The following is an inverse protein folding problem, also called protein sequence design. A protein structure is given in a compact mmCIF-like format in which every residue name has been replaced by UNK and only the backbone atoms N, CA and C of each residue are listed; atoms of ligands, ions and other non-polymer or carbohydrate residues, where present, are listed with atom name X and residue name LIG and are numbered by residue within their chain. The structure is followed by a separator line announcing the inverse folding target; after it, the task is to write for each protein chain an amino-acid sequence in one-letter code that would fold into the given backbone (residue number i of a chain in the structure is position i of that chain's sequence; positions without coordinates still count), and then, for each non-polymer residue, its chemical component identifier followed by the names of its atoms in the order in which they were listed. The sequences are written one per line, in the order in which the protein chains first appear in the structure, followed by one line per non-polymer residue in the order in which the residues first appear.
data_IF_291167833184
#
_entry.id   IF_291167833184
#
_cell.length_a   1.000
_cell.length_b   1.000
_cell.length_c   1.000
_cell.angle_alpha   90.00
_cell.angle_beta   90.00
_cell.angle_gamma   90.00
#
_symmetry.space_group_name_H-M   'P 1'
#
loop_
_entity.id
_entity.type
_entity.pdbx_description
1 polymer ?
#
# COMPACT_ATOMS: atom_id res chain seq x y z
N UNK A 1 7.67 -12.09 -6.41
CA UNK A 1 6.69 -12.16 -5.77
C UNK A 1 6.50 -11.91 -4.59
N UNK A 2 6.21 -11.13 -3.84
CA UNK A 2 6.09 -11.20 -2.17
C UNK A 2 4.51 -10.87 -2.70
N UNK A 3 3.93 -11.86 -2.40
CA UNK A 3 2.17 -11.35 -2.30
C UNK A 3 1.76 -11.36 -0.91
N UNK A 4 1.38 -10.24 -0.54
CA UNK A 4 0.77 -9.74 0.80
C UNK A 4 -0.36 -10.44 1.10
N UNK A 5 -0.81 -11.88 1.48
CA UNK A 5 -2.02 -11.82 1.98
C UNK A 5 -2.26 -11.31 3.46
N UNK A 6 -3.05 -10.18 3.02
CA UNK A 6 -3.43 -9.48 4.38
C UNK A 6 -4.75 -9.57 4.63
N UNK A 7 -5.23 -9.63 5.91
CA UNK A 7 -4.38 -10.11 7.14
C UNK A 7 -4.10 -11.28 7.68
N UNK A 8 -2.91 -11.71 7.75
CA UNK A 8 -2.61 -13.13 8.13
C UNK A 8 -2.36 -13.50 9.76
N UNK A 9 -1.38 -12.47 10.13
CA UNK A 9 -1.43 -12.48 11.30
C UNK A 9 -1.72 -11.07 12.71
N UNK A 10 -1.78 -11.32 13.67
CA UNK A 10 -2.40 -10.40 14.68
C UNK A 10 -1.82 -9.40 14.49
N UNK A 11 -1.93 -7.75 14.77
CA UNK A 11 -1.34 -6.79 15.02
C UNK A 11 -0.19 -6.73 15.34
N UNK A 12 0.12 -7.29 16.88
CA UNK A 12 1.34 -7.50 17.39
C UNK A 12 2.62 -7.76 16.18
N UNK A 13 2.46 -9.01 15.05
CA UNK A 13 3.38 -9.09 14.07
C UNK A 13 3.45 -8.52 13.14
N UNK A 14 2.71 -7.13 12.97
CA UNK A 14 3.03 -5.79 11.51
C UNK A 14 3.26 -5.30 12.50
N UNK A 15 3.28 -4.56 13.48
CA UNK A 15 4.23 -3.66 14.49
C UNK A 15 5.61 -4.12 14.40
N UNK A 16 6.18 -5.30 14.82
CA UNK A 16 7.30 -5.76 14.81
C UNK A 16 7.90 -5.51 13.15
N UNK A 17 7.22 -6.26 12.80
CA UNK A 17 7.34 -6.44 10.71
C UNK A 17 7.89 -4.92 10.37
N UNK A 18 7.26 -4.28 10.63
CA UNK A 18 7.74 -2.53 10.02
C UNK A 18 8.73 -2.24 11.12
N UNK A 19 9.09 -2.65 12.39
CA UNK A 19 10.59 -2.34 12.66
C UNK A 19 11.86 -3.05 12.59
N UNK A 20 11.50 -4.23 12.01
CA UNK A 20 12.54 -4.62 11.33
C UNK A 20 12.60 -4.14 10.06
N UNK A 21 11.98 -3.80 9.31
CA UNK A 21 12.02 -3.94 7.82
C UNK A 21 12.92 -1.94 7.94
N UNK A 22 12.13 -1.45 9.19
CA UNK A 22 13.17 -0.23 8.61
C UNK A 22 14.64 -0.29 9.90
N UNK A 23 14.55 -1.48 10.44
CA UNK A 23 16.13 -2.29 10.64
C UNK A 23 16.68 -2.11 9.61
N UNK A 24 16.49 -2.74 8.75
CA UNK A 24 16.96 -3.39 7.44
C UNK A 24 17.36 -2.31 6.46
N UNK A 25 16.57 -1.12 6.66
CA UNK A 25 16.38 -0.45 5.51
C UNK A 25 17.98 0.67 6.12
N UNK A 26 17.70 0.94 7.37
CA UNK A 26 19.23 1.88 7.74
C UNK A 26 20.64 0.80 7.41
N UNK A 27 20.50 -0.70 7.06
CA UNK A 27 21.62 -1.28 6.74
C UNK A 27 22.00 -1.57 5.55
N UNK A 28 20.78 -1.43 4.68
CA UNK A 28 20.42 -1.82 3.39
C UNK A 28 21.49 -1.32 2.29
N UNK A 29 22.36 -2.21 2.13
CA UNK A 29 23.50 -1.88 0.94
C UNK A 29 22.92 -2.06 -0.36
N UNK A 30 22.78 -1.36 -1.54
CA UNK A 30 22.14 -1.58 -2.50
C UNK A 30 21.57 -0.27 -3.62
N UNK A 31 21.85 -0.31 -4.39
CA UNK A 31 21.45 1.63 -5.45
C UNK A 31 19.81 1.49 -4.55
N UNK A 32 19.64 3.20 -4.69
CA UNK A 32 17.79 3.44 -4.40
C UNK A 32 16.52 2.35 -4.55
N UNK A 33 16.70 1.84 -5.74
CA UNK A 33 15.87 1.05 -6.30
C UNK A 33 15.57 -0.21 -4.80
N UNK A 34 16.74 -0.72 -4.35
CA UNK A 34 16.90 -1.57 -3.26
C UNK A 34 16.05 -1.13 -2.20
N UNK A 35 16.55 0.31 -1.83
CA UNK A 35 16.10 0.81 -0.74
C UNK A 35 14.69 0.74 -0.91
N UNK A 36 13.90 1.25 -1.73
CA UNK A 36 12.60 1.82 -1.85
C UNK A 36 12.10 0.53 -1.98
N UNK A 37 12.03 -0.64 -2.28
CA UNK A 37 11.66 -1.86 -1.97
C UNK A 37 11.29 -1.88 -0.55
N UNK A 38 12.77 -2.06 0.06
CA UNK A 38 12.71 -2.76 1.46
C UNK A 38 11.42 -1.03 2.08
N UNK A 39 11.37 -0.22 1.77
CA UNK A 39 10.52 0.77 2.53
C UNK A 39 9.06 0.57 2.13
N UNK A 40 8.51 -0.12 0.70
CA UNK A 40 7.60 -0.43 0.24
C UNK A 40 7.15 -2.11 1.51
N UNK A 41 8.33 -2.72 1.67
CA UNK A 41 7.92 -4.24 2.10
C UNK A 41 7.41 -3.32 3.72
N UNK A 42 8.04 -2.45 4.29
CA UNK A 42 7.95 -1.26 5.60
C UNK A 42 6.25 -1.01 5.54
N UNK A 43 6.25 -0.23 4.39
CA UNK A 43 4.58 0.40 4.59
C UNK A 43 3.85 -0.53 3.71
N UNK A 44 3.63 -1.91 3.47
CA UNK A 44 2.68 -2.80 3.67
C UNK A 44 2.22 -2.80 4.56
N UNK A 45 2.76 -2.40 5.95
CA UNK A 45 2.34 -3.13 7.37
C UNK A 45 1.40 -1.93 7.69
N UNK A 46 1.35 -0.71 6.96
CA UNK A 46 0.40 0.43 7.01
C UNK A 46 -0.94 -0.19 6.44
N UNK A 47 -0.85 -0.93 4.98
CA UNK A 47 -1.96 -0.83 4.62
C UNK A 47 -2.91 -2.62 5.31
N UNK A 48 -1.91 -3.30 5.75
CA UNK A 48 -2.31 -4.24 6.28
C UNK A 48 -2.87 -3.99 8.20
N UNK A 49 -2.69 -3.05 8.66
CA UNK A 49 -3.01 -2.21 9.89
C UNK A 49 -3.71 -1.42 9.80
N UNK A 50 -4.41 -1.34 8.76
CA UNK A 50 -5.84 -0.16 8.40
C UNK A 50 -6.77 -0.99 7.56
N UNK A 51 -6.42 -2.16 7.19
CA UNK A 51 -7.55 -3.52 6.64
C UNK A 51 -8.04 -4.50 8.33
N UNK A 52 -6.69 -4.33 8.86
CA UNK A 52 -7.19 -5.05 10.45
C UNK A 52 -7.91 -4.29 11.36
N UNK A 53 -7.82 -2.78 11.11
CA UNK A 53 -8.67 -2.11 11.82
C UNK A 53 -10.25 -1.87 11.26
N UNK A 54 -10.49 -1.89 10.07
CA UNK A 54 -12.04 -2.10 9.42
C UNK A 54 -12.37 -2.77 9.98
N UNK A 55 -11.82 -4.55 9.57
CA UNK A 55 -12.11 -5.84 10.68
C UNK A 55 -12.80 -5.83 11.92
N UNK A 56 -11.89 -5.04 13.06
CA UNK A 56 -11.88 -4.83 14.48
C UNK A 56 -12.25 -3.71 14.56
N UNK A 57 -13.05 -2.57 14.39
CA UNK A 57 -12.70 -1.26 14.74
C UNK A 57 -12.88 -1.10 16.62
N UNK A 58 -12.66 -1.73 16.84
CA UNK A 58 -12.78 -2.09 18.86
C UNK A 58 -11.62 -2.40 18.93
N UNK A 59 -10.56 -2.94 18.06
CA UNK A 59 -9.67 -3.32 18.87
C UNK A 59 -8.86 -2.19 19.70
N UNK A 60 -8.04 -3.06 20.86
CA UNK A 60 -7.69 -2.26 21.33
C UNK A 60 -6.35 -1.24 21.19
N UNK A 61 -5.33 -2.07 20.45
CA UNK A 61 -4.29 -1.25 19.34
C UNK A 61 -4.65 -0.43 18.37
N UNK A 62 -6.06 -0.20 18.20
CA UNK A 62 -6.44 0.76 17.27
C UNK A 62 -6.34 2.13 17.42
N UNK A 63 -6.45 2.49 18.83
CA UNK A 63 -6.16 3.59 19.51
C UNK A 63 -4.77 4.27 19.92
N UNK A 64 -4.17 4.63 21.14
CA UNK A 64 -3.00 5.63 20.65
C UNK A 64 -1.91 4.45 20.13
N UNK A 65 -1.73 3.63 20.50
CA UNK A 65 -1.17 2.64 19.81
C UNK A 65 -0.56 2.30 18.35
N UNK A 66 -1.97 2.58 17.80
CA UNK A 66 -1.77 2.77 16.41
C UNK A 66 -1.69 4.47 15.62
N UNK A 67 -1.55 5.47 16.59
CA UNK A 67 -1.66 6.87 16.50
C UNK A 67 0.21 7.04 16.79
N UNK A 68 0.65 6.11 17.45
CA UNK A 68 1.99 6.08 18.13
C UNK A 68 2.57 5.63 16.49
N UNK A 69 2.59 4.89 16.37
CA UNK A 69 2.92 4.38 14.70
C UNK A 69 2.89 4.70 13.56
N UNK A 70 1.50 5.70 13.34
CA UNK A 70 1.66 6.68 12.33
C UNK A 70 2.48 7.38 12.53
N UNK A 71 2.99 8.14 13.79
CA UNK A 71 3.59 9.13 13.96
C UNK A 71 5.10 8.68 13.58
N UNK A 72 5.47 7.41 13.77
CA UNK A 72 6.83 7.02 13.88
C UNK A 72 7.03 6.73 12.26
N UNK A 73 5.75 6.31 11.36
CA UNK A 73 5.90 6.19 9.58
C UNK A 73 5.74 7.90 9.20
N UNK A 74 5.56 8.89 9.82
CA UNK A 74 5.99 9.76 9.30
C UNK A 74 7.32 10.29 9.49
N UNK A 75 7.89 10.13 10.66
CA UNK A 75 9.40 10.18 11.21
C UNK A 75 10.02 9.48 10.17
N UNK A 76 9.95 7.67 9.99
CA UNK A 76 11.03 7.28 8.72
C UNK A 76 10.42 8.05 7.13
N UNK A 77 9.50 8.46 6.88
CA UNK A 77 9.07 9.16 5.60
C UNK A 77 9.82 10.58 5.16
N UNK A 78 9.87 11.29 6.77
CA UNK A 78 10.99 12.89 6.79
C UNK A 78 12.02 12.36 6.39
N UNK A 79 12.46 11.14 6.90
CA UNK A 79 13.79 10.58 6.60
C UNK A 79 14.30 10.01 4.98
N UNK A 80 13.91 9.20 4.95
CA UNK A 80 13.76 8.70 3.88
C UNK A 80 12.54 9.22 2.07
N UNK A 81 12.75 10.21 2.47
CA UNK A 81 11.76 10.94 1.23
C UNK A 81 12.56 10.55 0.10
N UNK A 82 13.89 10.45 0.13
CA UNK A 82 14.19 9.82 -1.48
C UNK A 82 13.77 8.64 -2.26
N UNK A 83 14.10 8.03 -1.14
CA UNK A 83 13.23 6.49 -1.49
C UNK A 83 11.99 5.96 -1.31
N UNK A 84 11.27 6.87 -0.66
CA UNK A 84 10.04 7.13 -0.73
C UNK A 84 9.57 7.63 -2.32
N UNK A 85 9.79 9.01 -2.63
CA UNK A 85 10.25 9.48 -4.02
C UNK A 85 10.18 8.28 -5.33
N UNK A 86 11.52 7.10 -4.94
CA UNK A 86 11.50 6.08 -5.81
C UNK A 86 10.44 4.77 -5.79
N UNK A 87 9.99 5.13 -4.60
CA UNK A 87 9.27 3.68 -4.02
C UNK A 87 7.48 4.21 -4.80
N UNK A 88 7.25 5.40 -5.46
CA UNK A 88 6.14 6.14 -6.05
C UNK A 88 6.57 5.86 -7.71
N UNK A 89 7.42 6.11 -8.41
CA UNK A 89 7.78 5.45 -9.48
C UNK A 89 7.99 4.27 -9.84
N UNK A 90 8.21 3.60 -9.13
CA UNK A 90 7.78 2.07 -9.13
C UNK A 90 6.45 1.62 -9.50
N UNK A 91 5.54 2.47 -9.04
CA UNK A 91 4.23 2.51 -9.73
C UNK A 91 3.75 2.76 -10.83
N UNK A 92 4.78 4.27 -11.33
CA UNK A 92 4.52 4.30 -13.03
C UNK A 92 4.72 3.02 -13.67
N UNK A 93 5.88 2.46 -13.39
CA UNK A 93 7.08 1.18 -14.14
C UNK A 93 5.87 0.14 -14.23
N UNK A 94 4.96 0.09 -12.85
CA UNK A 94 3.95 -0.95 -12.61
C UNK A 94 2.79 -0.80 -13.50
N UNK A 95 2.46 0.26 -13.68
CA UNK A 95 1.41 0.71 -14.49
C UNK A 95 1.59 0.32 -16.25
N UNK A 96 2.76 0.84 -16.20
CA UNK A 96 3.78 0.88 -17.78
C UNK A 96 3.94 -0.65 -18.17
N UNK A 97 4.08 -1.69 -17.52
CA UNK A 97 3.70 -2.61 -17.94
C UNK A 97 3.07 -3.55 -18.24
N UNK A 98 1.73 -3.29 -18.21
CA UNK A 98 0.25 -3.67 -18.39
C UNK A 98 0.24 -5.47 -17.90
N UNK A 99 0.69 -5.36 -17.01
CA UNK A 99 0.61 -6.39 -16.53
C UNK A 99 -0.11 -6.89 -15.97
N UNK A 100 -0.80 -8.29 -15.15
CA UNK A 100 -1.10 -8.47 -13.97
C UNK A 100 -0.44 -8.31 -12.25
N UNK A 101 0.79 -8.60 -13.05
CA UNK A 101 2.20 -8.37 -11.62
C UNK A 101 2.13 -6.70 -11.53
N UNK A 102 2.06 -5.97 -12.31
CA UNK A 102 2.38 -4.46 -12.71
C UNK A 102 1.15 -4.10 -11.79
N UNK A 103 -0.35 -4.48 -12.45
CA UNK A 103 -1.78 -3.68 -11.96
C UNK A 103 -1.56 -4.13 -10.87
N UNK A 104 -1.37 -5.36 -9.96
CA UNK A 104 -1.14 -5.66 -8.42
C UNK A 104 -0.77 -4.72 -7.61
N UNK A 105 0.52 -4.42 -8.08
CA UNK A 105 1.86 -3.69 -7.89
C UNK A 105 1.51 -2.12 -7.62
N UNK A 106 0.67 -1.57 -8.72
CA UNK A 106 0.30 0.16 -8.72
C UNK A 106 -0.88 -0.14 -7.75
N UNK A 107 -2.20 -1.14 -7.70
CA UNK A 107 -2.76 -0.97 -6.63
C UNK A 107 -3.16 -0.98 -5.36
N UNK A 108 -1.89 -1.43 -5.12
CA UNK A 108 -0.93 -1.75 -3.82
C UNK A 108 -0.33 -0.35 -3.18
N UNK A 109 0.47 0.15 -4.59
CA UNK A 109 0.93 1.16 -3.85
C UNK A 109 0.07 2.59 -3.58
N UNK A 110 -0.95 2.53 -4.49
CA UNK A 110 -2.14 3.45 -4.41
C UNK A 110 -2.59 3.56 -3.18
N UNK A 111 -3.17 2.06 -2.56
CA UNK A 111 -4.10 2.18 -1.52
C UNK A 111 -3.13 2.23 -0.61
N UNK A 112 -1.67 2.17 -0.34
CA UNK A 112 -0.56 2.67 0.62
C UNK A 112 -0.96 4.44 1.01
N UNK A 113 -0.22 4.87 0.00
CA UNK A 113 -0.63 6.15 -0.34
C UNK A 113 -1.70 6.86 -0.07
N UNK A 114 -2.58 6.32 0.06
CA UNK A 114 -4.54 6.56 -0.07
C UNK A 114 -4.49 6.85 1.93
N UNK A 115 -3.54 5.81 2.28
CA UNK A 115 -4.11 5.41 3.60
C UNK A 115 -3.27 6.51 4.60
N UNK A 116 -1.94 6.75 3.74
CA UNK A 116 -0.96 7.40 4.19
C UNK A 116 -1.35 8.82 3.99
N UNK A 117 -2.38 9.21 3.23
CA UNK A 117 -2.71 10.66 3.08
C UNK A 117 -4.44 10.96 4.36
N UNK A 118 -4.73 9.65 4.14
CA UNK A 118 -5.90 9.96 4.97
C UNK A 118 -5.98 9.58 6.31
N UNK A 119 -5.05 8.49 7.01
CA UNK A 119 -5.62 7.78 8.31
C UNK A 119 -4.15 8.41 9.03
N UNK A 120 -2.83 8.42 8.28
CA UNK A 120 -1.31 9.08 8.77
C UNK A 120 -1.46 10.15 9.25
N UNK A 121 -2.16 10.97 8.37
CA UNK A 121 -2.47 12.36 8.30
C UNK A 121 -1.38 13.56 7.72
N UNK A 122 -0.51 12.55 6.57
CA UNK A 122 0.70 13.24 5.97
C UNK A 122 0.09 14.42 5.23
N UNK A 123 0.77 15.52 5.07
CA UNK A 123 0.58 16.60 4.70
C UNK A 123 0.78 15.75 2.67
N UNK A 124 0.12 16.39 2.34
CA UNK A 124 0.18 15.79 0.48
C UNK A 124 1.47 16.40 -0.14
N UNK A 125 1.65 17.65 0.67
CA UNK A 125 2.58 18.88 -0.63
C UNK A 125 3.96 18.24 0.56
N UNK A 126 4.59 17.10 1.56
CA UNK A 126 5.58 16.89 2.02
C UNK A 126 5.99 15.33 1.49
N UNK A 127 5.27 15.17 0.12
CA UNK A 127 5.35 13.29 -0.14
C UNK A 127 5.05 13.30 -1.71
N UNK A 128 4.07 14.08 -2.32
CA UNK A 128 3.12 13.91 -3.29
C UNK A 128 2.82 15.25 -3.65
N UNK A 129 2.49 15.19 -5.21
CA UNK A 129 2.00 16.70 -6.08
C UNK A 129 0.23 16.41 -5.52
N UNK A 130 0.13 17.85 -5.07
CA UNK A 130 -1.55 17.89 -5.05
C UNK A 130 -2.49 17.41 -6.09
N UNK A 131 -1.87 16.97 -7.37
CA UNK A 131 -2.84 16.52 -8.00
C UNK A 131 -2.61 15.14 -8.58
N UNK A 132 -1.65 14.47 -7.71
CA UNK A 132 -0.97 13.12 -7.80
C UNK A 132 -1.92 12.23 -8.13
N UNK A 133 -3.02 12.35 -6.70
CA UNK A 133 -3.83 11.39 -6.61
C UNK A 133 -5.27 10.99 -8.11
N UNK A 134 -5.11 12.16 -8.33
CA UNK A 134 -6.33 12.33 -9.62
C UNK A 134 -5.86 11.51 -10.85
N UNK A 135 -4.32 12.45 -11.35
CA UNK A 135 -3.42 11.96 -11.89
C UNK A 135 -3.12 10.39 -12.50
N UNK A 136 -2.96 9.62 -10.89
CA UNK A 136 -2.73 8.61 -11.44
C UNK A 136 -3.66 7.93 -11.05
N UNK A 137 -4.79 8.26 -10.29
CA UNK A 137 -5.89 7.83 -10.81
C UNK A 137 -6.82 7.58 -12.21
N UNK A 138 -6.44 8.63 -13.25
CA UNK A 138 -6.83 8.75 -14.50
C UNK A 138 -5.95 7.34 -15.28
N UNK A 139 -4.52 7.72 -15.25
CA UNK A 139 -3.77 7.25 -15.64
C UNK A 139 -3.78 5.37 -15.81
N UNK A 140 -4.56 5.04 -14.13
CA UNK A 140 -4.90 3.75 -13.94
C UNK A 140 -6.18 3.21 -14.49
N UNK A 141 -7.32 3.99 -14.75
CA UNK A 141 -8.41 3.72 -15.46
C UNK A 141 -8.09 3.64 -16.81
N UNK A 142 -7.30 4.10 -17.65
CA UNK A 142 -6.42 3.73 -18.64
C UNK A 142 -6.28 2.30 -18.72
N UNK A 143 -5.16 2.06 -17.82
CA UNK A 143 -4.39 1.04 -17.97
C UNK A 143 -5.81 -0.07 -17.49
N UNK A 144 -6.54 -0.21 -16.23
CA UNK A 144 -7.09 -1.03 -16.38
C UNK A 144 -8.07 -1.67 -17.60
N UNK A 145 -8.02 -0.94 -18.59
CA UNK A 145 -8.78 -1.77 -20.13
C UNK A 145 -8.07 -2.48 -21.22
N UNK A 146 -6.68 -2.50 -20.23
CA UNK A 146 -5.64 -3.53 -20.86
C UNK A 146 -4.93 -4.08 -20.28
N UNK A 147 -4.99 -4.50 -19.02
CA UNK A 147 -4.84 -5.44 -18.19
C UNK A 147 -5.76 -6.58 -18.12
N UNK A 148 -5.01 -7.70 -17.45
CA UNK A 148 -5.75 -8.99 -17.27
C UNK A 148 -7.02 -8.57 -15.93
N UNK A 149 -7.33 -9.22 -15.69
CA UNK A 149 -8.49 -9.44 -14.61
C UNK A 149 -7.39 -9.75 -13.57
N UNK A 150 -6.99 -9.20 -12.17
CA UNK A 150 -6.57 -10.06 -11.07
C UNK A 150 -7.83 -11.33 -10.41
N UNK A 151 -6.82 -12.40 -10.22
CA UNK A 151 -7.57 -13.37 -9.61
C UNK A 151 -7.87 -12.94 -7.60
N UNK A 152 -9.11 -13.54 -7.87
CA UNK A 152 -10.30 -12.69 -6.93
C UNK A 152 -9.18 -12.93 -5.76
N UNK A 153 -8.20 -14.26 -5.43
CA UNK A 153 -7.56 -14.52 -3.96
C UNK A 153 -6.59 -13.13 -4.14
N UNK A 154 -6.23 -12.69 -4.92
CA UNK A 154 -5.06 -11.60 -5.21
C UNK A 154 -5.89 -10.26 -4.59
N UNK A 155 -6.84 -10.31 -4.09
CA UNK A 155 -7.63 -9.03 -3.44
C UNK A 155 -7.43 -9.02 -2.09
N UNK A 156 -6.94 -8.30 -1.63
CA UNK A 156 -7.02 -8.27 -0.09
C UNK A 156 -8.34 -8.25 0.63
N UNK A 157 -8.28 -9.42 1.60
CA UNK A 157 -9.60 -9.33 2.50
C UNK A 157 -10.18 -8.04 2.55
N UNK A 158 -11.22 -7.55 2.77
CA UNK A 158 -12.36 -6.52 3.34
C UNK A 158 -11.48 -5.00 2.40
N UNK A 159 -10.75 -5.32 1.19
CA UNK A 159 -10.77 -4.00 0.79
C UNK A 159 -11.91 -3.04 0.40
N UNK A 160 -11.90 -2.22 0.83
CA UNK A 160 -13.20 -1.54 0.40
C UNK A 160 -13.37 -0.85 -1.21
N UNK A 161 -14.69 -0.58 -1.64
CA UNK A 161 -15.08 -0.29 -2.97
C UNK A 161 -14.52 0.95 -3.57
N UNK A 162 -14.22 1.63 -2.52
CA UNK A 162 -13.20 3.12 -2.59
C UNK A 162 -11.95 2.97 -3.48
N UNK A 163 -11.31 1.96 -2.77
CA UNK A 163 -10.04 0.82 -3.42
C UNK A 163 -10.26 0.71 -5.01
N UNK A 164 -11.27 1.59 -5.73
CA UNK A 164 -11.81 0.67 -6.73
C UNK A 164 -10.91 0.13 -7.72
N UNK A 165 -9.45 0.33 -7.60
CA UNK A 165 -8.58 -0.22 -8.69
C UNK A 165 -8.47 -1.30 -8.76
N UNK A 166 -8.82 -2.52 -7.22
CA UNK A 166 -8.03 -3.30 -7.44
C UNK A 166 -9.34 -4.50 -7.98
N UNK A 167 -10.47 -3.50 -8.29
CA UNK A 167 -11.57 -4.68 -9.03
C UNK A 167 -11.94 -4.10 -10.52
N UNK A 168 -11.86 -2.47 -10.62
CA UNK A 168 -11.91 -2.03 -12.09
C UNK A 168 -11.47 -2.96 -13.24
N UNK A 169 -10.33 -3.57 -12.97
CA UNK A 169 -9.57 -5.13 -14.33
C UNK A 169 -10.63 -6.19 -13.98
N UNK A 170 -11.14 -6.49 -12.44
CA UNK A 170 -11.52 -7.45 -12.02
C UNK A 170 -13.32 -8.12 -12.36
N UNK A 171 -14.29 -6.77 -12.18
CA UNK A 171 -15.15 -6.41 -12.04
C UNK A 171 -15.73 -6.03 -10.43
N UNK A 172 -17.22 -5.48 -10.59
CA UNK A 172 -17.67 -4.75 -9.26
C UNK A 172 -16.96 -5.61 -8.24
N UNK A 173 -16.92 -5.25 -6.87
CA UNK A 173 -16.42 -5.90 -5.81
C UNK A 173 -17.95 -6.83 -5.43
N UNK A 174 -19.05 -6.38 -5.22
CA UNK A 174 -20.12 -7.54 -5.39
C UNK A 174 -20.38 -8.63 -6.13
N UNK A 175 -19.47 -8.49 -7.55
CA UNK A 175 -19.57 -9.89 -8.34
C UNK A 175 -18.30 -10.53 -7.64
N UNK A 176 -17.25 -10.48 -6.95
CA UNK A 176 -16.55 -10.97 -6.77
C UNK A 176 -16.49 -12.09 -5.34
N UNK A 177 -16.54 -12.92 -6.00
CA UNK A 177 -17.01 -14.09 -4.58
C UNK A 177 -15.92 -14.70 -4.24
N UNK A 178 -16.03 -14.57 -2.88
CA UNK A 178 -14.74 -15.22 -2.44
C UNK A 178 -15.10 -16.47 -1.82
N UNK A 179 -14.41 -17.72 -2.36
CA UNK A 179 -14.67 -18.88 -1.77
C UNK A 179 -13.98 -18.82 -0.53
N UNK A 180 -15.27 -19.32 0.60
CA UNK A 180 -14.74 -20.15 1.56
C UNK A 180 -13.90 -20.79 2.11
#
# INVERSE_FOLDING_TARGET
MVRYDFPRSGADSYFAGFDRAIGVLATTHGGDRARAATLGDALATVLALWLLRRQDPSAEWAGQRLAAFYGRVREVLEHHGGDFAVYLAELDFALESETPIGWYNACFARSVVEVLLQDAALPPTALVASDWAEATDEEMRDVATRVAPLPVDAIPRSMPEEHWWWFVASGTPEEITYDY
#
